data_IF_474874928889
#
_entry.id   IF_474874928889
#
_cell.length_a   1.000
_cell.length_b   1.000
_cell.length_c   1.000
_cell.angle_alpha   90.00
_cell.angle_beta   90.00
_cell.angle_gamma   90.00
#
_symmetry.space_group_name_H-M   'P 1'
#
loop_
_entity.id
_entity.type
_entity.pdbx_description
1 polymer ?
#
# COMPACT_ATOMS: atom_id res chain seq x y z
N UNK A 1 -26.79 -7.04 -12.32
CA UNK A 1 -25.90 -6.48 -11.25
C UNK A 1 -25.98 -7.72 -10.09
N UNK A 2 -25.21 -7.92 -9.40
CA UNK A 2 -25.40 -9.22 -8.19
C UNK A 2 -25.85 -8.39 -7.30
N UNK A 3 -27.04 -9.13 -6.57
CA UNK A 3 -27.84 -8.90 -5.58
C UNK A 3 -27.27 -8.67 -4.62
N UNK A 4 -27.62 -7.83 -4.05
CA UNK A 4 -27.05 -7.56 -2.71
C UNK A 4 -27.52 -7.80 -1.27
N UNK A 5 -28.38 -9.17 -1.45
CA UNK A 5 -28.87 -9.60 -0.39
C UNK A 5 -27.88 -10.90 -0.35
N UNK A 6 -27.53 -11.59 -1.39
CA UNK A 6 -26.83 -12.70 -0.85
C UNK A 6 -25.47 -12.40 -0.37
N UNK A 7 -24.57 -11.48 -0.62
CA UNK A 7 -23.76 -11.31 0.25
C UNK A 7 -23.84 -10.64 1.32
N UNK A 8 -25.41 -10.02 1.64
CA UNK A 8 -25.40 -9.50 3.32
C UNK A 8 -25.17 -10.56 4.01
N UNK A 9 -25.57 -11.69 3.62
CA UNK A 9 -25.48 -12.98 4.66
C UNK A 9 -24.11 -13.04 4.79
N UNK A 10 -23.12 -12.97 4.06
CA UNK A 10 -21.41 -13.21 4.97
C UNK A 10 -21.16 -11.54 5.98
N UNK A 11 -21.59 -10.73 5.73
CA UNK A 11 -21.84 -9.95 7.28
C UNK A 11 -21.29 -10.28 8.35
N UNK A 12 -22.33 -11.38 8.89
CA UNK A 12 -22.30 -12.05 10.29
C UNK A 12 -20.90 -12.88 10.47
N UNK A 13 -20.76 -13.58 9.32
CA UNK A 13 -19.00 -14.27 9.73
C UNK A 13 -17.91 -13.72 8.60
N UNK A 14 -17.83 -12.36 8.85
CA UNK A 14 -16.47 -11.61 9.00
C UNK A 14 -15.49 -12.32 9.69
N UNK A 15 -14.25 -12.28 9.13
CA UNK A 15 -13.98 -12.24 7.76
C UNK A 15 -14.23 -13.83 7.43
N UNK A 16 -14.35 -13.64 6.01
CA UNK A 16 -15.19 -14.87 4.94
C UNK A 16 -14.10 -15.11 4.08
N UNK A 17 -13.76 -16.85 3.80
CA UNK A 17 -13.04 -17.39 3.30
C UNK A 17 -13.50 -17.21 1.29
N UNK A 18 -13.09 -18.30 0.50
CA UNK A 18 -13.50 -18.74 -0.76
C UNK A 18 -14.57 -19.71 -0.83
N UNK A 19 -14.61 -20.34 0.29
CA UNK A 19 -15.75 -21.58 0.43
C UNK A 19 -16.57 -20.82 0.50
N UNK A 20 -17.07 -19.93 1.58
CA UNK A 20 -18.27 -19.52 2.04
C UNK A 20 -18.20 -18.60 0.76
N UNK A 21 -18.10 -17.77 0.49
CA UNK A 21 -18.53 -16.55 -0.94
C UNK A 21 -18.43 -17.52 -2.27
N UNK A 22 -18.38 -18.92 -1.87
CA UNK A 22 -18.55 -19.80 -3.38
C UNK A 22 -20.01 -20.36 -3.05
N UNK A 23 -20.25 -20.68 -2.05
CA UNK A 23 -21.66 -21.05 -1.75
C UNK A 23 -22.23 -20.32 -1.93
N UNK A 24 -22.49 -18.70 -0.91
CA UNK A 24 -23.72 -18.00 -1.55
C UNK A 24 -23.78 -17.27 -3.26
N UNK A 25 -22.37 -17.66 -3.63
CA UNK A 25 -22.46 -17.25 -5.26
C UNK A 25 -23.24 -18.02 -5.87
N UNK A 26 -23.24 -19.57 -5.48
CA UNK A 26 -23.36 -20.71 -6.03
C UNK A 26 -25.16 -21.14 -5.83
N UNK A 27 -25.78 -20.62 -4.63
CA UNK A 27 -26.94 -20.17 -4.19
C UNK A 27 -28.08 -19.46 -5.01
N UNK A 28 -27.08 -18.23 -5.52
CA UNK A 28 -27.71 -17.17 -6.46
C UNK A 28 -27.49 -17.86 -7.95
N UNK A 29 -26.47 -18.48 -8.03
CA UNK A 29 -26.45 -18.49 -9.74
C UNK A 29 -25.89 -20.57 -9.47
N UNK A 30 -27.16 -21.21 -9.82
CA UNK A 30 -26.79 -22.26 -9.71
C UNK A 30 -26.14 -23.04 -10.76
N UNK A 31 -25.25 -23.91 -10.67
CA UNK A 31 -24.10 -24.33 -11.54
C UNK A 31 -23.12 -23.48 -12.22
N UNK A 32 -21.95 -22.96 -11.15
CA UNK A 32 -21.44 -21.82 -10.92
C UNK A 32 -20.23 -22.47 -11.79
N UNK A 33 -19.52 -22.39 -12.98
CA UNK A 33 -18.40 -23.05 -13.31
C UNK A 33 -17.30 -22.50 -12.29
N UNK A 34 -15.85 -23.07 -12.38
CA UNK A 34 -14.73 -22.26 -11.13
C UNK A 34 -14.82 -21.15 -11.94
N UNK A 35 -14.62 -21.47 -13.66
CA UNK A 35 -14.11 -19.39 -14.23
C UNK A 35 -15.33 -18.50 -14.43
N UNK A 36 -16.24 -19.02 -13.84
CA UNK A 36 -17.17 -18.22 -13.73
C UNK A 36 -17.12 -17.43 -12.40
N UNK A 37 -17.10 -18.70 -11.45
CA UNK A 37 -16.41 -18.26 -10.26
C UNK A 37 -15.65 -17.18 -9.93
N UNK A 38 -14.55 -17.18 -10.75
CA UNK A 38 -13.77 -16.48 -10.26
C UNK A 38 -13.50 -14.74 -11.52
N UNK A 39 -14.07 -14.82 -12.19
CA UNK A 39 -14.62 -13.93 -12.95
C UNK A 39 -15.77 -12.98 -12.16
N UNK A 40 -16.31 -13.60 -11.23
CA UNK A 40 -17.62 -12.61 -10.47
C UNK A 40 -17.28 -12.35 -9.16
N UNK A 41 -16.31 -13.15 -8.89
CA UNK A 41 -15.62 -12.95 -7.25
C UNK A 41 -14.67 -11.33 -7.48
N UNK A 42 -13.84 -11.10 -9.12
CA UNK A 42 -13.04 -9.95 -9.43
C UNK A 42 -13.84 -9.07 -9.80
N UNK A 43 -14.93 -9.24 -10.16
CA UNK A 43 -15.94 -8.01 -10.22
C UNK A 43 -16.54 -7.47 -8.89
N UNK A 44 -16.76 -8.48 -8.22
CA UNK A 44 -16.96 -7.92 -6.34
C UNK A 44 -15.83 -7.15 -6.09
N UNK A 45 -14.57 -7.55 -6.02
CA UNK A 45 -13.48 -6.53 -5.81
C UNK A 45 -13.47 -5.41 -6.33
N UNK A 46 -13.76 -5.41 -7.91
CA UNK A 46 -13.30 -4.40 -8.33
C UNK A 46 -14.37 -2.83 -8.61
N UNK A 47 -15.54 -3.87 -8.16
CA UNK A 47 -16.53 -3.18 -7.67
C UNK A 47 -17.26 -2.02 -6.01
N UNK A 48 -15.79 -3.03 -5.46
CA UNK A 48 -15.76 -2.22 -3.92
C UNK A 48 -16.58 -3.12 -2.68
N UNK A 49 -17.31 -4.17 -3.24
CA UNK A 49 -18.65 -5.19 -2.70
C UNK A 49 -18.07 -5.95 -1.58
N UNK A 50 -16.73 -6.07 -2.02
CA UNK A 50 -15.84 -7.11 -1.21
C UNK A 50 -14.67 -6.41 -0.99
N UNK A 51 -13.36 -6.47 0.18
CA UNK A 51 -12.59 -6.38 -0.15
C UNK A 51 -11.27 -7.29 0.50
N UNK A 52 -9.98 -7.30 -0.06
CA UNK A 52 -9.46 -8.70 1.08
C UNK A 52 -8.91 -8.07 1.76
N UNK A 53 -9.05 -8.79 3.21
CA UNK A 53 -8.70 -8.64 4.63
C UNK A 53 -7.10 -9.57 4.80
N UNK A 54 -7.13 -10.48 3.64
CA UNK A 54 -6.07 -11.82 3.94
C UNK A 54 -5.68 -12.49 2.58
N UNK A 55 -4.81 -13.73 2.77
CA UNK A 55 -5.06 -14.99 1.85
C UNK A 55 -6.20 -15.86 2.30
N UNK A 56 -6.79 -15.52 0.97
CA UNK A 56 -8.02 -16.28 0.78
C UNK A 56 -8.98 -15.83 2.16
N UNK A 57 -9.01 -14.81 2.75
CA UNK A 57 -10.16 -13.83 3.87
C UNK A 57 -10.57 -12.76 2.69
N UNK A 58 -11.75 -12.07 2.83
CA UNK A 58 -12.06 -11.23 2.63
C UNK A 58 -13.05 -10.67 3.49
N UNK A 59 -13.96 -9.47 3.36
CA UNK A 59 -14.81 -8.61 4.04
C UNK A 59 -15.38 -7.86 3.37
N UNK A 60 -17.00 -7.60 3.63
CA UNK A 60 -17.67 -6.50 3.00
C UNK A 60 -17.18 -5.26 3.46
N UNK A 61 -16.97 -4.54 3.07
CA UNK A 61 -16.49 -2.76 3.27
C UNK A 61 -17.57 -2.80 4.01
N UNK A 62 -17.81 -1.66 5.29
CA UNK A 62 -18.63 -1.08 5.59
C UNK A 62 -18.61 0.05 4.82
N UNK A 63 -19.54 0.99 4.75
CA UNK A 63 -19.49 1.76 3.57
C UNK A 63 -19.03 3.02 4.49
N UNK A 64 -18.45 3.04 5.51
CA UNK A 64 -17.62 3.71 6.52
C UNK A 64 -16.19 3.17 6.75
N UNK A 65 -15.73 2.17 5.57
CA UNK A 65 -14.07 1.64 6.25
C UNK A 65 -13.77 1.62 4.54
N UNK A 66 -13.40 2.57 3.60
CA UNK A 66 -12.78 2.73 2.34
C UNK A 66 -11.83 1.82 2.40
N UNK A 67 -11.58 1.86 0.57
CA UNK A 67 -10.09 1.36 0.37
C UNK A 67 -9.34 3.01 -0.02
N UNK A 68 -8.13 2.72 1.20
CA UNK A 68 -7.18 3.80 1.15
C UNK A 68 -6.87 3.99 -0.65
N UNK A 69 -6.94 5.56 -1.17
CA UNK A 69 -6.50 5.80 -2.07
C UNK A 69 -6.17 7.14 -2.13
N UNK A 70 -4.77 7.66 -2.62
CA UNK A 70 -4.28 8.83 -2.55
C UNK A 70 -3.93 10.11 -4.02
N UNK A 71 -4.20 11.08 -3.80
CA UNK A 71 -4.33 12.23 -4.83
C UNK A 71 -3.19 12.70 -5.23
N UNK A 72 -1.70 12.49 -5.97
CA UNK A 72 -0.89 12.53 -5.67
C UNK A 72 -1.00 13.86 -6.46
N UNK A 73 0.59 14.82 -6.45
CA UNK A 73 0.95 15.96 -6.80
C UNK A 73 1.34 16.00 -8.03
N UNK A 74 1.26 17.31 -8.63
CA UNK A 74 1.59 17.76 -9.71
C UNK A 74 2.95 17.00 -10.20
N UNK A 75 4.07 17.26 -8.82
CA UNK A 75 5.36 16.69 -9.01
C UNK A 75 5.43 15.08 -9.39
N UNK A 76 4.46 14.40 -8.59
CA UNK A 76 4.62 12.87 -8.20
C UNK A 76 3.93 12.47 -10.02
N UNK A 77 2.79 13.07 -10.58
CA UNK A 77 2.25 12.78 -12.05
C UNK A 77 2.88 13.08 -13.11
N UNK A 78 4.01 14.11 -12.90
CA UNK A 78 5.18 14.40 -13.66
C UNK A 78 6.34 13.49 -13.82
N UNK A 79 6.92 13.20 -12.80
CA UNK A 79 7.58 11.92 -12.71
C UNK A 79 6.78 10.78 -12.92
N UNK A 80 5.96 10.13 -12.97
CA UNK A 80 5.53 9.12 -13.68
C UNK A 80 5.30 9.48 -15.08
N UNK A 81 4.79 10.34 -15.93
CA UNK A 81 4.77 10.18 -17.38
C UNK A 81 6.45 10.57 -17.89
N UNK A 82 7.47 11.14 -17.27
CA UNK A 82 8.58 11.10 -17.66
C UNK A 82 9.42 9.20 -17.66
N UNK A 83 8.68 9.24 -16.58
CA UNK A 83 9.11 7.30 -16.44
C UNK A 83 8.59 6.34 -17.34
N UNK A 84 7.43 6.94 -17.83
CA UNK A 84 6.66 6.15 -18.57
C UNK A 84 6.76 6.12 -19.78
N UNK A 85 7.57 7.29 -20.27
CA UNK A 85 7.76 8.01 -21.70
C UNK A 85 9.49 7.28 -22.08
N UNK A 86 10.34 7.24 -21.37
CA UNK A 86 11.54 6.33 -21.51
C UNK A 86 11.46 4.81 -20.98
N UNK A 87 11.11 4.79 -20.26
CA UNK A 87 11.42 3.30 -19.48
C UNK A 87 9.82 3.11 -19.38
N UNK A 88 8.69 2.02 -20.51
CA UNK A 88 7.76 2.00 -20.50
C UNK A 88 7.35 0.87 -20.10
N UNK A 89 8.24 -0.62 -20.04
CA UNK A 89 7.96 -1.61 -19.41
C UNK A 89 8.34 -1.49 -17.48
N UNK A 90 9.09 -0.88 -17.00
CA UNK A 90 9.61 -0.59 -15.83
C UNK A 90 8.51 -0.67 -14.87
N UNK A 91 9.01 -1.68 -13.75
CA UNK A 91 8.52 -1.82 -12.39
C UNK A 91 8.83 -0.57 -11.39
N UNK A 92 7.70 0.33 -11.26
CA UNK A 92 8.49 1.30 -9.91
C UNK A 92 6.87 1.90 -8.70
N UNK A 93 6.83 2.19 -8.14
CA UNK A 93 6.12 2.98 -6.98
C UNK A 93 6.72 4.23 -6.73
N UNK A 94 5.58 5.25 -6.56
CA UNK A 94 5.79 6.45 -5.88
C UNK A 94 5.25 6.87 -4.80
N UNK A 95 5.92 7.30 -3.93
CA UNK A 95 5.45 7.70 -2.86
C UNK A 95 5.82 9.15 -2.02
N UNK A 96 4.58 9.53 -1.82
CA UNK A 96 5.35 10.98 -1.28
C UNK A 96 4.56 11.20 0.19
N UNK A 97 6.28 11.74 0.47
CA UNK A 97 6.24 11.17 2.12
C UNK A 97 5.08 12.58 2.96
N UNK A 98 4.77 13.36 2.46
CA UNK A 98 3.17 14.34 2.60
C UNK A 98 1.87 12.94 2.43
N UNK A 99 1.43 11.83 2.48
CA UNK A 99 0.82 11.09 2.31
C UNK A 99 0.63 10.49 4.04
N UNK A 100 1.85 10.81 4.71
CA UNK A 100 1.89 10.25 5.75
C UNK A 100 0.79 10.99 6.89
N UNK A 101 0.66 12.33 6.54
CA UNK A 101 0.46 13.09 6.91
C UNK A 101 -1.37 12.96 7.34
N UNK A 102 -1.99 12.26 6.43
CA UNK A 102 -3.04 11.60 6.97
C UNK A 102 -3.25 10.72 8.61
N UNK A 103 -2.30 10.29 8.80
CA UNK A 103 -2.20 9.37 10.13
C UNK A 103 -1.21 10.22 10.93
N UNK A 104 -0.73 11.37 10.88
CA UNK A 104 0.00 11.97 11.96
C UNK A 104 -0.63 13.03 12.45
N UNK A 105 -0.33 13.00 13.64
CA UNK A 105 -0.86 13.95 14.68
C UNK A 105 0.41 15.04 14.46
N UNK A 106 1.13 15.24 14.28
CA UNK A 106 2.00 16.03 13.48
C UNK A 106 2.58 16.56 12.29
N UNK A 107 1.94 17.50 11.22
CA UNK A 107 2.07 17.26 9.94
C UNK A 107 3.38 17.77 9.57
N UNK A 108 3.81 16.82 8.41
CA UNK A 108 4.92 17.41 7.72
C UNK A 108 4.71 18.40 6.69
N UNK A 109 5.91 19.49 6.68
CA UNK A 109 4.87 20.68 5.86
C UNK A 109 6.11 20.43 5.27
N UNK A 110 6.99 19.93 4.60
CA UNK A 110 7.55 19.80 3.06
C UNK A 110 7.69 17.96 2.42
N UNK A 111 7.56 18.11 1.26
CA UNK A 111 7.38 16.86 0.79
C UNK A 111 8.64 16.20 0.28
N UNK A 112 8.90 15.24 0.48
CA UNK A 112 10.05 14.17 -0.16
C UNK A 112 9.10 13.10 -0.99
N UNK A 113 9.56 13.01 -2.38
CA UNK A 113 8.84 12.45 -3.52
C UNK A 113 10.16 10.80 -3.56
N UNK A 114 9.57 10.11 -2.76
CA UNK A 114 10.31 8.67 -3.48
C UNK A 114 10.19 7.41 -4.47
N UNK A 115 10.48 7.41 -5.58
CA UNK A 115 10.64 6.74 -6.58
C UNK A 115 11.19 5.27 -6.46
N UNK A 116 10.73 4.25 -5.63
CA UNK A 116 11.35 2.96 -5.59
C UNK A 116 11.46 2.08 -7.14
N UNK A 117 12.07 1.70 -7.31
CA UNK A 117 12.51 1.25 -8.71
C UNK A 117 12.81 -0.39 -8.61
N UNK A 118 12.64 -1.30 -9.63
CA UNK A 118 13.19 -2.68 -9.57
C UNK A 118 14.59 -2.76 -9.80
N UNK A 119 15.13 -3.51 -9.18
CA UNK A 119 16.82 -3.54 -9.06
C UNK A 119 17.54 -3.63 -10.43
N UNK A 120 18.76 -3.06 -10.89
CA UNK A 120 18.89 -3.01 -11.47
C UNK A 120 19.05 -1.35 -12.49
N UNK A 121 18.26 -1.03 -12.13
CA UNK A 121 17.69 0.04 -13.23
C UNK A 121 16.91 1.30 -12.56
N UNK A 122 17.70 1.38 -11.19
CA UNK A 122 17.37 2.85 -10.75
C UNK A 122 18.57 3.62 -11.46
N UNK A 123 19.53 3.64 -11.59
CA UNK A 123 20.58 4.40 -12.63
C UNK A 123 20.25 5.10 -13.62
N UNK A 124 19.17 4.61 -14.78
CA UNK A 124 18.73 5.00 -15.97
C UNK A 124 17.59 5.82 -15.57
N UNK A 125 16.51 5.32 -13.64
CA UNK A 125 15.51 6.39 -13.86
C UNK A 125 15.97 7.44 -13.43
N UNK A 126 17.39 7.66 -11.98
CA UNK A 126 18.15 8.59 -11.63
C UNK A 126 19.11 9.71 -12.80
N UNK A 127 19.28 9.44 -13.83
CA UNK A 127 19.77 10.19 -14.82
C UNK A 127 18.84 10.36 -15.61
N UNK A 128 17.26 9.87 -16.16
CA UNK A 128 15.83 10.57 -16.48
C UNK A 128 15.56 11.85 -15.65
N UNK A 129 15.79 11.70 -14.29
CA UNK A 129 14.92 12.30 -13.61
C UNK A 129 15.87 13.77 -12.93
N UNK A 130 16.90 13.93 -13.20
CA UNK A 130 18.56 14.34 -12.75
C UNK A 130 18.55 15.41 -13.93
N UNK A 131 18.61 15.53 -15.35
CA UNK A 131 18.49 16.04 -16.63
C UNK A 131 16.76 17.26 -16.41
N UNK A 132 15.78 16.83 -15.64
CA UNK A 132 15.18 17.74 -15.44
C UNK A 132 14.24 18.19 -14.43
N UNK A 133 15.40 17.59 -13.16
CA UNK A 133 15.15 18.06 -11.55
C UNK A 133 16.83 18.11 -11.17
N UNK A 134 17.28 19.20 -11.89
CA UNK A 134 19.22 19.06 -11.20
C UNK A 134 18.73 19.67 -10.08
N UNK A 135 19.76 19.23 -9.07
CA UNK A 135 20.19 19.06 -7.70
C UNK A 135 18.83 19.03 -6.93
N UNK A 136 18.09 18.15 -7.45
CA UNK A 136 17.00 17.55 -6.68
C UNK A 136 16.42 16.17 -6.56
N UNK A 137 17.66 15.26 -6.97
CA UNK A 137 17.48 14.10 -7.32
C UNK A 137 18.78 13.44 -6.59
N UNK A 138 18.45 12.35 -5.62
CA UNK A 138 19.18 11.45 -5.22
C UNK A 138 18.95 10.39 -5.37
N UNK A 139 20.21 9.19 -5.51
CA UNK A 139 20.04 8.04 -5.77
C UNK A 139 20.85 6.93 -4.82
N UNK A 140 19.94 6.16 -4.44
CA UNK A 140 19.95 5.32 -2.80
C UNK A 140 20.58 6.41 -1.62
N UNK A 141 20.06 7.55 -1.21
CA UNK A 141 21.03 8.34 -0.66
C UNK A 141 21.06 7.42 0.65
N UNK A 142 22.40 7.66 1.62
CA UNK A 142 22.30 7.54 3.15
C UNK A 142 21.01 8.30 3.73
N UNK A 143 21.33 8.44 5.31
CA UNK A 143 20.55 9.15 6.31
C UNK A 143 21.31 10.11 5.84
N UNK A 144 22.47 10.20 6.08
CA UNK A 144 23.83 11.37 6.55
C UNK A 144 23.15 12.33 4.87
N UNK A 145 23.20 11.76 3.85
CA UNK A 145 23.46 12.55 2.54
C UNK A 145 21.81 12.98 2.65
N UNK A 146 20.65 12.26 2.78
CA UNK A 146 19.72 13.09 3.22
C UNK A 146 19.25 13.99 3.65
N UNK A 147 20.03 14.47 4.71
CA UNK A 147 20.25 15.45 5.45
C UNK A 147 20.88 16.63 4.73
N UNK A 148 21.76 16.21 4.76
CA UNK A 148 23.05 17.06 3.77
C UNK A 148 22.63 17.66 2.74
N UNK A 149 21.53 17.11 1.83
CA UNK A 149 21.18 17.63 0.58
C UNK A 149 19.89 17.89 0.60
N UNK A 150 18.75 17.69 1.85
CA UNK A 150 17.67 17.80 1.72
C UNK A 150 16.83 19.31 1.60
N UNK A 151 16.07 19.17 0.72
CA UNK A 151 14.81 20.09 0.39
C UNK A 151 13.83 19.90 -0.11
N UNK A 152 13.02 20.86 -0.01
CA UNK A 152 11.30 20.75 -0.05
C UNK A 152 11.30 20.04 -1.70
N UNK A 153 10.57 18.95 -1.64
CA UNK A 153 10.48 18.35 -3.53
C UNK A 153 11.42 17.39 -3.87
N UNK A 154 12.45 16.95 -3.03
CA UNK A 154 13.46 16.25 -2.86
C UNK A 154 13.26 15.23 -3.81
N UNK A 155 13.67 14.36 -4.57
CA UNK A 155 12.68 13.15 -5.00
C UNK A 155 14.26 12.18 -4.84
N UNK A 156 13.83 10.99 -4.27
CA UNK A 156 14.65 9.88 -3.94
C UNK A 156 14.40 8.60 -4.58
N UNK A 157 15.43 8.15 -5.45
CA UNK A 157 15.66 6.77 -6.22
C UNK A 157 15.95 6.04 -5.05
N UNK A 158 14.95 4.90 -4.98
CA UNK A 158 15.51 3.66 -4.36
C UNK A 158 15.03 2.35 -4.88
N UNK A 159 15.74 1.42 -4.32
CA UNK A 159 15.31 -0.13 -4.89
C UNK A 159 14.02 -0.38 -4.49
N UNK A 160 13.41 -1.01 -5.43
CA UNK A 160 11.36 -1.88 -5.27
C UNK A 160 12.18 -2.81 -4.91
N UNK A 161 11.66 -3.50 -3.57
CA UNK A 161 12.62 -4.91 -3.03
C UNK A 161 10.80 -5.75 -3.80
N UNK A 162 11.30 -7.05 -3.95
CA UNK A 162 10.32 -7.67 -4.46
C UNK A 162 9.67 -8.04 -2.99
N UNK A 163 8.10 -8.69 -3.37
CA UNK A 163 7.03 -8.66 -2.72
C UNK A 163 6.30 -7.08 -2.42
N UNK A 164 6.73 -6.14 -2.83
CA UNK A 164 6.43 -4.79 -2.82
C UNK A 164 4.87 -4.87 -3.24
N UNK A 165 3.83 -4.35 -2.24
CA UNK A 165 2.53 -4.54 -2.90
C UNK A 165 2.31 -3.52 -3.84
N UNK A 166 1.61 -3.85 -5.03
CA UNK A 166 1.17 -2.58 -6.38
C UNK A 166 -0.26 -1.76 -5.58
N UNK A 167 -0.05 -0.53 -5.98
CA UNK A 167 -1.38 0.33 -5.65
C UNK A 167 -2.52 -0.35 -6.52
N UNK A 168 -3.63 -0.03 -6.02
CA UNK A 168 -5.41 -0.44 -6.28
C UNK A 168 -5.62 0.11 -7.70
N UNK A 169 -5.13 1.47 -7.88
CA UNK A 169 -6.15 2.60 -8.71
C UNK A 169 -5.19 2.38 -10.13
N UNK A 170 -3.48 2.29 -10.06
CA UNK A 170 -2.47 2.31 -10.70
C UNK A 170 -1.48 1.19 -9.91
N UNK A 171 -0.92 0.67 -10.37
CA UNK A 171 0.14 -0.17 -10.25
C UNK A 171 1.68 0.55 -9.65
N UNK A 172 2.14 1.94 -10.32
CA UNK A 172 3.01 2.77 -9.85
C UNK A 172 2.63 3.72 -8.73
N UNK A 173 1.41 3.22 -7.86
CA UNK A 173 0.67 3.83 -6.62
C UNK A 173 1.08 3.02 -5.58
N UNK A 174 1.66 4.16 -4.44
CA UNK A 174 2.18 3.05 -3.16
C UNK A 174 0.96 2.64 -2.41
N UNK A 175 0.31 1.51 -1.72
CA UNK A 175 -0.26 1.00 -0.95
C UNK A 175 -0.55 1.36 0.33
N UNK A 176 -1.23 1.31 1.09
CA UNK A 176 -1.44 1.70 2.60
C UNK A 176 -0.17 0.68 3.77
N UNK A 177 -0.84 -0.68 2.81
CA UNK A 177 0.45 -2.37 3.17
C UNK A 177 1.87 -1.59 3.43
N UNK A 178 2.37 -1.35 1.93
CA UNK A 178 3.27 -0.80 1.75
C UNK A 178 3.87 0.68 2.96
N UNK A 179 3.15 1.33 2.45
CA UNK A 179 3.93 2.76 3.50
C UNK A 179 3.67 1.97 5.14
N UNK A 180 2.67 1.58 5.37
CA UNK A 180 3.12 0.87 7.29
C UNK A 180 4.48 -0.24 7.44
N UNK A 181 4.82 -0.79 6.38
CA UNK A 181 6.01 -1.60 6.26
C UNK A 181 7.11 -0.74 5.97
N UNK A 182 7.31 0.50 5.25
CA UNK A 182 8.43 0.90 5.09
C UNK A 182 8.64 2.00 6.09
N UNK A 183 7.85 2.77 6.86
CA UNK A 183 8.08 3.47 7.98
C UNK A 183 8.37 3.13 9.00
N UNK A 184 8.80 1.68 8.95
CA UNK A 184 9.93 0.79 10.07
C UNK A 184 11.40 0.47 9.19
N UNK A 185 11.09 -0.11 7.90
CA UNK A 185 11.98 -0.58 7.28
C UNK A 185 12.55 0.23 6.20
N UNK A 186 12.46 1.54 6.29
CA UNK A 186 13.12 2.62 5.03
C UNK A 186 13.69 3.48 5.57
N UNK A 187 15.23 3.28 5.89
CA UNK A 187 16.02 4.17 6.61
C UNK A 187 15.12 5.74 6.45
N UNK A 188 15.37 5.87 5.38
CA UNK A 188 14.90 7.97 5.24
C UNK A 188 13.65 7.63 5.60
N UNK A 189 12.91 7.30 5.05
CA UNK A 189 11.72 7.78 5.60
C UNK A 189 11.31 7.76 7.79
N UNK A 190 12.05 6.32 8.16
CA UNK A 190 12.42 6.46 9.09
C UNK A 190 12.56 6.98 10.24
N UNK A 191 13.62 8.36 9.49
CA UNK A 191 13.80 9.59 10.13
C UNK A 191 13.09 10.67 10.05
N UNK A 192 11.91 10.60 9.85
CA UNK A 192 11.13 12.17 8.87
C UNK A 192 9.37 11.79 10.93
N UNK A 193 9.99 10.64 10.83
CA UNK A 193 8.97 10.67 12.64
C UNK A 193 9.47 10.34 13.54
N UNK A 194 8.87 10.14 14.35
CA UNK A 194 9.29 9.49 15.86
C UNK A 194 9.08 8.19 15.70
N UNK A 195 9.29 7.47 16.67
CA UNK A 195 9.34 6.02 16.99
C UNK A 195 7.90 5.91 17.69
N UNK A 196 7.71 7.03 18.78
CA UNK A 196 6.61 6.26 19.35
C UNK A 196 5.16 6.85 18.33
N UNK A 197 5.24 8.03 17.14
CA UNK A 197 4.17 7.96 16.48
C UNK A 197 3.74 6.99 15.27
N UNK A 198 4.38 5.68 15.27
CA UNK A 198 4.31 4.58 14.67
C UNK A 198 2.86 3.47 15.12
N UNK A 199 3.02 3.49 16.32
CA UNK A 199 1.43 2.74 16.74
C UNK A 199 0.91 3.94 16.77
N UNK A 200 -0.03 4.60 16.40
CA UNK A 200 -0.71 5.77 16.57
C UNK A 200 -1.11 5.68 14.92
N UNK A 201 0.04 6.15 13.64
CA UNK A 201 -0.38 5.96 12.69
C UNK A 201 -0.70 4.49 12.54
N UNK A 202 -0.46 2.89 13.01
CA UNK A 202 -0.69 2.03 12.81
C UNK A 202 -2.74 2.07 13.32
N UNK A 203 -2.88 2.31 14.27
CA UNK A 203 -4.12 2.61 15.10
C UNK A 203 -5.38 3.67 14.40
N UNK A 204 -4.42 4.33 13.65
CA UNK A 204 -5.37 5.51 12.71
C UNK A 204 -5.82 4.63 11.28
N UNK A 205 -4.75 4.26 10.53
CA UNK A 205 -5.14 3.24 9.29
C UNK A 205 -5.52 2.15 9.23
N UNK A 206 -5.86 1.41 10.88
CA UNK A 206 -6.59 0.21 10.72
C UNK A 206 -7.70 0.77 11.11
N UNK A 207 -8.17 1.74 11.68
CA UNK A 207 -8.95 2.04 12.09
C UNK A 207 -10.19 2.86 10.77
N UNK A 208 -9.28 3.58 10.06
CA UNK A 208 -10.00 4.34 8.50
C UNK A 208 -10.19 3.27 7.30
N UNK A 209 -9.22 2.44 7.70
CA UNK A 209 -8.83 1.82 5.91
C UNK A 209 -9.45 0.27 6.33
N UNK A 210 -9.66 -0.20 5.12
CA UNK A 210 -9.42 -1.60 4.75
C UNK A 210 -8.05 -1.89 4.49
N UNK A 211 -6.97 -3.25 5.37
CA UNK A 211 -5.79 -3.46 5.04
C UNK A 211 -5.98 -5.12 5.03
N UNK A 212 -4.94 -5.40 3.66
CA UNK A 212 -4.54 -6.91 3.30
C UNK A 212 -3.71 -6.97 4.59
N UNK A 213 -4.04 -7.73 5.07
CA UNK A 213 -2.87 -8.22 6.48
C UNK A 213 -1.94 -8.99 5.71
N UNK A 214 -2.22 -10.21 5.01
CA UNK A 214 -1.58 -10.71 4.54
C UNK A 214 -0.29 -10.53 3.53
N UNK A 215 -0.85 -9.61 2.69
CA UNK A 215 0.34 -8.80 2.02
C UNK A 215 1.12 -7.77 3.04
N UNK A 216 0.60 -6.95 3.58
CA UNK A 216 1.57 -6.19 4.45
C UNK A 216 2.61 -7.11 5.05
N UNK A 217 2.10 -8.00 5.97
CA UNK A 217 3.41 -9.09 6.44
C UNK A 217 4.03 -9.84 5.96
N UNK A 218 3.34 -10.08 4.28
CA UNK A 218 4.65 -11.06 3.56
C UNK A 218 5.71 -9.85 3.21
N UNK A 219 4.95 -8.63 2.86
CA UNK A 219 6.20 -7.98 2.64
C UNK A 219 6.83 -7.43 3.71
N UNK A 220 6.39 -7.06 5.11
CA UNK A 220 7.46 -7.01 6.38
C UNK A 220 8.22 -8.03 6.28
N UNK A 221 8.08 -9.60 6.17
CA UNK A 221 9.19 -10.30 6.18
C UNK A 221 10.03 -10.33 5.16
N UNK A 222 9.53 -9.96 3.96
CA UNK A 222 10.47 -9.77 3.44
C UNK A 222 11.83 -8.01 3.33
N UNK A 223 11.16 -7.65 3.87
CA UNK A 223 12.15 -6.56 4.63
C UNK A 223 12.30 -6.39 6.34
N UNK A 224 12.58 -7.56 6.72
CA UNK A 224 13.24 -7.92 7.90
C UNK A 224 12.47 -7.42 9.11
N UNK A 225 11.45 -7.11 8.86
CA UNK A 225 10.63 -6.15 10.05
C UNK A 225 9.42 -6.57 10.88
N UNK A 226 8.72 -8.30 10.50
CA UNK A 226 7.61 -7.76 10.51
C UNK A 226 7.59 -8.62 12.19
N UNK A 227 8.44 -9.25 13.07
CA UNK A 227 8.34 -9.68 14.09
C UNK A 227 8.20 -8.03 14.81
N UNK A 228 9.08 -7.43 14.44
CA UNK A 228 9.01 -6.06 14.89
C UNK A 228 7.55 -5.06 14.98
N UNK A 229 7.34 -4.84 13.87
CA UNK A 229 5.38 -4.53 13.79
C UNK A 229 4.77 -5.34 14.37
N UNK A 230 4.54 -6.61 14.02
CA UNK A 230 3.63 -7.63 15.21
C UNK A 230 3.64 -7.40 16.96
N UNK A 231 4.78 -7.22 17.77
CA UNK A 231 5.28 -6.45 18.64
C UNK A 231 4.61 -5.35 18.97
N UNK A 232 4.88 -4.20 18.15
CA UNK A 232 3.75 -3.13 18.18
C UNK A 232 2.50 -3.16 18.32
N UNK A 233 1.96 -4.00 17.46
CA UNK A 233 0.53 -4.18 17.46
C UNK A 233 -0.11 -5.00 18.60
N UNK A 234 0.89 -5.82 18.82
CA UNK A 234 0.26 -6.59 19.99
C UNK A 234 0.46 -5.58 21.48
N UNK A 235 1.48 -4.92 21.48
CA UNK A 235 2.14 -3.94 22.69
C UNK A 235 1.54 -2.38 22.80
N UNK A 236 1.42 -1.86 21.91
CA UNK A 236 0.96 -1.10 21.83
C UNK A 236 0.42 0.02 20.95
N UNK A 237 -1.11 -0.95 20.50
CA UNK A 237 -2.44 -0.57 20.10
C UNK A 237 -3.70 -1.71 20.53
N UNK A 238 -4.78 -1.00 20.02
CA UNK A 238 -5.78 -1.93 20.06
C UNK A 238 -6.25 -2.47 19.16
N UNK A 239 -5.49 -2.51 17.99
CA UNK A 239 -5.86 -3.43 16.67
C UNK A 239 -5.88 -5.02 16.92
N UNK A 240 -6.91 -5.58 16.15
CA UNK A 240 -7.38 -7.39 16.28
C UNK A 240 -6.81 -7.24 15.12
N UNK A 241 -5.92 -7.93 14.53
CA UNK A 241 -5.82 -8.84 13.87
C UNK A 241 -6.50 -9.73 12.49
N UNK A 242 -7.43 -9.93 12.21
CA UNK A 242 -7.94 -10.59 11.18
C UNK A 242 -7.50 -12.01 10.99
N UNK A 243 -6.29 -12.27 10.67
CA UNK A 243 -5.30 -13.10 10.16
C UNK A 243 -4.81 -13.92 11.41
N UNK A 244 -5.02 -14.11 12.59
CA UNK A 244 -4.56 -13.78 14.35
C UNK A 244 -6.08 -14.99 14.96
N UNK A 245 -6.96 -15.44 13.97
CA UNK A 245 -7.91 -16.12 14.65
C UNK A 245 -7.36 -18.22 14.82
#
# INVERSE_FOLDING_TARGET
MINESGISLLKDKEPFGRKELFQVLEEQYKGLSQASYKLKMQRLLESGQIARAGRNLYCIPDNQVPVYCYGYSELAIKIQEMINEKHPFLEYRIFELVQMNEFLNHQIAHNTVFVFVEADLGDFVFETLKEKFPGKVLLNPSVKEYHLYWQDNLIIVGKLLTEAPKGKKAAWYTCLEKMLVDMTAEKVIKTTFSEAEYSDVLEQAFQKYIIDESQMFRYAKRRHVKDDILKIIHSQTTIKLRTEK
#
